data_IF_541642031774
#
_entry.id   IF_541642031774
#
_cell.length_a   1.000
_cell.length_b   1.000
_cell.length_c   1.000
_cell.angle_alpha   90.00
_cell.angle_beta   90.00
_cell.angle_gamma   90.00
#
_symmetry.space_group_name_H-M   'P 1'
#
loop_
_entity.id
_entity.type
_entity.pdbx_description
1 polymer ?
#
# COMPACT_ATOMS: atom_id res chain seq x y z
N UNK A 1 3.67 15.53 50.01
CA UNK A 1 3.08 16.52 49.02
C UNK A 1 3.92 16.61 48.17
N UNK A 2 4.57 16.28 46.87
CA UNK A 2 5.43 16.66 46.16
C UNK A 2 5.11 18.41 45.39
N UNK A 3 5.67 19.35 45.43
CA UNK A 3 5.59 20.46 45.39
C UNK A 3 6.28 20.35 43.96
N UNK A 4 5.40 20.42 42.42
CA UNK A 4 5.96 20.35 41.54
C UNK A 4 6.08 21.91 40.88
N UNK A 5 7.65 22.56 40.64
CA UNK A 5 7.85 23.10 40.79
C UNK A 5 8.07 23.61 38.78
N UNK A 6 7.78 24.57 37.98
CA UNK A 6 7.76 24.54 36.98
C UNK A 6 9.03 24.05 36.20
N UNK A 7 10.03 24.19 36.52
CA UNK A 7 11.20 23.53 36.30
C UNK A 7 11.16 22.04 36.09
N UNK A 8 10.71 21.33 36.82
CA UNK A 8 10.49 19.89 36.82
C UNK A 8 9.64 19.46 35.31
N UNK A 9 8.59 20.37 35.54
CA UNK A 9 7.26 19.95 34.44
C UNK A 9 8.28 20.31 32.93
N UNK A 10 9.00 21.30 32.59
CA UNK A 10 9.76 21.85 31.41
C UNK A 10 10.89 20.50 31.12
N UNK A 11 11.70 20.06 32.67
CA UNK A 11 12.40 18.70 32.28
C UNK A 11 12.10 17.75 32.10
N UNK A 12 10.58 17.41 32.06
CA UNK A 12 10.12 15.92 31.88
C UNK A 12 9.68 15.92 30.53
N UNK A 13 9.15 17.28 30.28
CA UNK A 13 8.83 17.56 28.55
C UNK A 13 9.92 17.08 27.73
N UNK A 14 11.32 17.93 27.58
CA UNK A 14 11.91 17.82 27.10
C UNK A 14 12.70 16.39 26.96
N UNK A 15 12.81 15.72 28.05
CA UNK A 15 13.05 13.55 27.91
C UNK A 15 11.82 13.35 27.07
N UNK A 16 10.97 13.73 27.50
CA UNK A 16 9.50 12.97 26.84
C UNK A 16 10.11 13.20 25.12
N UNK A 17 11.04 14.57 24.54
CA UNK A 17 10.75 14.72 23.21
C UNK A 17 11.89 14.28 22.78
N UNK A 18 12.95 13.98 23.79
CA UNK A 18 13.97 13.38 23.20
C UNK A 18 13.70 12.15 22.79
N UNK A 19 13.28 11.31 23.99
CA UNK A 19 12.92 9.97 23.58
C UNK A 19 12.19 9.70 21.98
N UNK A 20 11.12 10.60 21.98
CA UNK A 20 10.47 10.41 20.32
C UNK A 20 12.01 11.02 19.55
N UNK A 21 12.66 11.58 19.68
CA UNK A 21 13.96 12.01 18.82
C UNK A 21 14.55 10.53 18.26
N UNK A 22 14.76 9.93 19.81
CA UNK A 22 15.89 8.33 19.45
C UNK A 22 15.35 7.85 18.05
N UNK A 23 13.29 7.46 18.93
CA UNK A 23 13.36 6.43 17.50
C UNK A 23 13.07 6.74 16.32
N UNK A 24 12.97 8.16 15.84
CA UNK A 24 13.58 8.55 14.56
C UNK A 24 14.69 8.10 13.97
N UNK A 25 16.03 8.13 14.87
CA UNK A 25 17.11 7.43 14.61
C UNK A 25 17.85 6.88 14.26
N UNK A 26 16.94 5.30 14.24
CA UNK A 26 17.15 4.26 13.96
C UNK A 26 17.21 3.78 12.07
N UNK A 27 18.55 3.61 11.98
CA UNK A 27 18.37 3.25 10.80
C UNK A 27 17.56 2.37 10.15
N UNK A 28 16.83 2.76 8.86
CA UNK A 28 16.08 1.77 8.16
C UNK A 28 16.39 0.45 7.89
N UNK A 29 15.94 -0.63 7.65
CA UNK A 29 16.44 -2.20 7.64
C UNK A 29 15.76 -2.87 6.89
N UNK A 30 15.86 -3.06 6.09
CA UNK A 30 15.36 -4.59 4.97
C UNK A 30 15.21 -5.50 5.44
N UNK A 31 16.16 -5.86 6.38
CA UNK A 31 15.99 -7.07 7.36
C UNK A 31 14.95 -7.09 8.40
N UNK A 32 14.82 -5.99 9.08
CA UNK A 32 13.81 -5.76 9.60
C UNK A 32 12.69 -5.72 9.24
N UNK A 33 12.53 -5.09 8.45
CA UNK A 33 10.84 -5.08 7.38
C UNK A 33 10.65 -6.52 7.05
N UNK A 34 11.29 -7.49 6.44
CA UNK A 34 11.64 -8.37 5.76
C UNK A 34 10.95 -9.41 7.40
N UNK A 35 12.19 -9.60 8.26
CA UNK A 35 11.34 -10.23 9.58
C UNK A 35 10.12 -9.78 9.80
N UNK A 36 9.90 -8.77 10.44
CA UNK A 36 8.48 -8.40 11.03
C UNK A 36 7.20 -9.26 9.87
N UNK A 37 7.59 -8.91 8.27
CA UNK A 37 6.88 -9.86 7.56
C UNK A 37 6.43 -11.41 8.02
N UNK A 38 7.85 -12.18 7.82
CA UNK A 38 7.56 -12.85 8.00
C UNK A 38 6.97 -14.02 9.41
N UNK A 39 7.13 -12.58 10.26
CA UNK A 39 6.62 -13.07 11.83
C UNK A 39 5.10 -13.06 11.82
N UNK A 40 4.68 -12.34 10.98
CA UNK A 40 3.13 -11.77 10.51
C UNK A 40 3.22 -10.65 11.62
N UNK A 41 4.21 -9.85 11.62
CA UNK A 41 3.75 -8.55 12.20
C UNK A 41 3.83 -7.40 10.77
N UNK A 42 2.52 -7.80 10.29
CA UNK A 42 2.22 -6.72 9.19
C UNK A 42 2.60 -5.41 9.06
N UNK A 43 1.94 -4.47 10.58
CA UNK A 43 1.94 -3.38 11.05
C UNK A 43 3.36 -2.89 10.81
N UNK A 44 3.82 -3.27 11.59
CA UNK A 44 5.62 -2.99 12.10
C UNK A 44 6.03 -3.59 10.31
N UNK A 45 6.09 -4.31 9.50
CA UNK A 45 6.12 -4.51 8.53
C UNK A 45 6.14 -3.54 7.71
N UNK A 46 5.09 -2.99 7.66
CA UNK A 46 4.81 -1.45 6.85
C UNK A 46 5.36 -0.26 7.19
N UNK A 47 4.85 -0.31 8.37
CA UNK A 47 6.07 0.83 9.44
C UNK A 47 7.62 1.01 8.70
N UNK A 48 8.29 -0.18 9.17
CA UNK A 48 9.86 -0.67 8.72
C UNK A 48 9.79 -0.65 7.20
N UNK A 49 9.32 -0.65 6.44
CA UNK A 49 9.09 -0.66 4.80
C UNK A 49 9.08 0.42 4.55
N UNK A 50 7.61 1.25 4.69
CA UNK A 50 7.65 2.82 4.67
C UNK A 50 9.07 3.24 4.94
N UNK A 51 9.31 3.60 5.78
CA UNK A 51 10.92 4.08 6.97
C UNK A 51 12.05 3.52 5.35
N UNK A 52 12.12 2.39 5.26
CA UNK A 52 13.11 1.86 3.67
C UNK A 52 13.36 2.49 2.53
N UNK A 53 11.76 3.09 2.24
CA UNK A 53 11.61 3.93 0.83
C UNK A 53 11.90 5.06 1.04
N UNK A 54 12.14 6.01 2.33
CA UNK A 54 12.51 7.33 2.18
C UNK A 54 13.95 7.32 2.64
N UNK A 55 14.48 6.38 3.13
CA UNK A 55 15.84 6.21 2.87
C UNK A 55 16.80 6.11 1.54
N UNK A 56 18.15 7.60 1.57
CA UNK A 56 18.38 7.59 -0.07
C UNK A 56 19.35 6.73 -0.54
N UNK A 57 19.47 5.32 0.59
CA UNK A 57 20.53 4.28 0.11
C UNK A 57 19.45 3.26 -0.31
N UNK A 58 18.17 2.59 0.75
CA UNK A 58 17.85 1.76 0.56
C UNK A 58 16.66 1.86 -0.53
N UNK A 59 16.17 3.25 -0.65
CA UNK A 59 15.43 3.82 -2.00
C UNK A 59 15.82 3.69 -3.42
N UNK A 60 17.43 3.03 -3.60
CA UNK A 60 17.63 3.10 -4.41
C UNK A 60 17.37 1.40 -5.33
N UNK A 61 17.29 0.83 -4.20
CA UNK A 61 17.45 -1.06 -4.66
C UNK A 61 15.90 -1.45 -4.40
N UNK A 62 15.83 -2.17 -5.88
CA UNK A 62 14.92 -2.89 -6.21
C UNK A 62 13.91 -3.78 -5.46
N UNK A 63 14.79 -4.49 -3.91
CA UNK A 63 14.40 -5.25 -3.14
C UNK A 63 13.47 -4.62 -2.13
N UNK A 64 13.91 -3.42 -2.34
CA UNK A 64 13.18 -2.14 -1.24
C UNK A 64 11.58 -2.50 -1.81
N UNK A 65 11.60 -1.76 -3.10
CA UNK A 65 9.84 -1.73 -3.88
C UNK A 65 9.64 -3.19 -3.83
N UNK A 66 10.26 -4.42 -4.05
CA UNK A 66 9.70 -6.31 -3.86
C UNK A 66 9.24 -6.06 -2.22
N UNK A 67 9.61 -5.46 -1.52
CA UNK A 67 9.31 -5.85 0.07
C UNK A 67 8.14 -5.00 0.16
N UNK A 68 8.33 -4.01 -0.25
CA UNK A 68 6.65 -2.90 -0.09
C UNK A 68 5.56 -3.97 -0.77
N UNK A 69 6.09 -3.98 -2.25
CA UNK A 69 4.60 -4.55 -2.90
C UNK A 69 4.26 -5.93 -2.53
N UNK A 70 5.13 -6.63 -1.72
CA UNK A 70 4.61 -7.86 -1.20
C UNK A 70 3.79 -7.22 0.03
N UNK A 71 4.30 -7.08 0.88
CA UNK A 71 4.03 -6.02 2.42
C UNK A 71 1.94 -5.77 2.02
N UNK A 72 2.70 -4.86 1.14
CA UNK A 72 1.21 -3.85 0.86
C UNK A 72 -0.25 -4.82 0.09
N UNK A 73 0.63 -5.61 -0.51
CA UNK A 73 -0.68 -6.61 -1.47
C UNK A 73 -1.43 -7.61 -0.15
N UNK A 74 -0.09 -8.20 0.22
CA UNK A 74 -0.64 -9.21 1.49
C UNK A 74 -1.43 -8.05 2.56
N UNK A 75 -1.68 -6.81 2.94
CA UNK A 75 -2.10 -6.24 3.62
C UNK A 75 -3.53 -5.79 3.01
N UNK A 76 -3.65 -5.50 1.95
CA UNK A 76 -5.26 -5.20 0.83
C UNK A 76 -5.51 -6.96 1.05
N UNK A 77 -4.98 -7.97 0.79
CA UNK A 77 -5.77 -8.93 0.63
C UNK A 77 -6.53 -9.25 2.11
N UNK A 78 -6.01 -9.12 3.26
CA UNK A 78 -6.68 -9.50 4.73
C UNK A 78 -7.31 -8.17 4.94
N UNK A 79 -7.41 -7.05 4.46
CA UNK A 79 -8.44 -6.18 4.89
C UNK A 79 -9.64 -6.01 3.64
N UNK A 80 -9.47 -6.63 2.99
CA UNK A 80 -10.50 -7.28 1.82
C UNK A 80 -11.14 -8.03 2.36
N UNK A 81 -10.74 -9.53 2.44
CA UNK A 81 -10.86 -10.77 3.18
C UNK A 81 -11.80 -10.20 4.14
N UNK A 82 -11.71 -9.33 5.53
CA UNK A 82 -12.07 -9.31 6.78
C UNK A 82 -13.59 -8.17 6.07
N UNK A 83 -13.63 -7.65 4.97
CA UNK A 83 -14.76 -7.01 4.33
C UNK A 83 -15.90 -7.59 3.79
N UNK A 84 -15.01 -9.09 3.00
CA UNK A 84 -15.92 -9.27 2.94
C UNK A 84 -16.43 -10.68 3.50
N UNK A 85 -16.15 -11.22 4.58
CA UNK A 85 -16.97 -11.78 5.85
C UNK A 85 -17.72 -10.78 6.58
N UNK A 86 -16.95 -9.25 6.94
CA UNK A 86 -18.16 -8.71 7.46
C UNK A 86 -18.33 -7.23 6.71
N UNK A 87 -19.89 -7.41 6.18
CA UNK A 87 -19.75 -5.68 5.21
C UNK A 87 -19.93 -4.70 6.62
N UNK A 88 -19.99 -4.95 7.46
CA UNK A 88 -19.70 -3.50 8.01
C UNK A 88 -18.35 -3.33 8.05
N UNK A 89 -17.28 -4.26 8.37
CA UNK A 89 -16.03 -3.52 8.36
C UNK A 89 -15.45 -2.42 7.42
N UNK A 90 -14.81 -2.12 8.19
CA UNK A 90 -14.12 -0.18 7.28
C UNK A 90 -12.80 -0.60 6.89
N UNK A 91 -12.18 -0.70 5.62
CA UNK A 91 -11.38 -1.26 5.26
C UNK A 91 -9.92 0.25 5.82
N UNK A 92 -9.19 -0.47 6.95
CA UNK A 92 -8.07 0.64 7.35
C UNK A 92 -7.20 1.57 5.98
N UNK A 93 -6.91 0.44 4.88
CA UNK A 93 -5.30 0.79 3.79
C UNK A 93 -6.00 0.67 2.73
N UNK A 94 -6.75 1.55 2.59
CA UNK A 94 -7.74 1.23 1.21
C UNK A 94 -6.94 1.74 -0.19
N UNK A 95 -5.97 2.32 0.06
CA UNK A 95 -4.82 2.58 -1.08
C UNK A 95 -3.82 1.53 -1.09
N UNK A 96 -3.61 0.60 0.02
CA UNK A 96 -2.64 -0.43 -0.12
C UNK A 96 -2.62 -1.71 -1.67
N UNK A 97 -3.65 -1.75 -2.00
CA UNK A 97 -3.67 -1.77 -3.54
C UNK A 97 -2.65 -1.44 -4.43
N UNK A 98 -3.08 0.01 -4.64
CA UNK A 98 -2.29 1.04 -5.27
C UNK A 98 -1.03 1.33 -4.66
N UNK A 99 -0.50 1.12 -3.56
CA UNK A 99 1.10 1.24 -3.25
C UNK A 99 1.59 -0.01 -3.49
N UNK A 100 1.57 -1.52 -3.69
CA UNK A 100 1.82 -2.51 -3.96
C UNK A 100 1.82 -2.11 -5.53
N UNK A 101 0.77 -2.13 -6.05
CA UNK A 101 1.06 -1.69 -7.79
C UNK A 101 2.50 -0.92 -7.64
N UNK A 102 2.09 0.76 -7.18
CA UNK A 102 3.25 1.59 -7.86
C UNK A 102 4.71 0.72 -7.38
N UNK A 103 4.59 0.10 -5.92
CA UNK A 103 5.85 -0.44 -5.46
C UNK A 103 6.72 -1.49 -6.40
N UNK A 104 5.71 -2.57 -6.76
CA UNK A 104 6.05 -3.86 -8.13
C UNK A 104 6.50 -3.03 -9.14
N UNK A 105 6.15 -1.93 -9.91
CA UNK A 105 6.51 -1.50 -10.87
C UNK A 105 7.79 -0.61 -10.91
N UNK A 106 7.89 -0.29 -9.62
CA UNK A 106 9.10 0.58 -9.20
C UNK A 106 10.24 -0.08 -8.81
N UNK A 107 9.83 -1.57 -8.72
CA UNK A 107 11.17 -2.77 -8.34
C UNK A 107 11.20 -3.44 -9.60
N UNK A 108 10.11 -3.44 -11.02
CA UNK A 108 10.66 -3.94 -12.26
C UNK A 108 11.03 -3.35 -12.89
N UNK A 109 11.24 -1.70 -12.38
CA UNK A 109 11.87 -0.88 -13.48
C UNK A 109 13.56 -0.80 -12.67
N UNK A 110 13.43 -1.43 -12.03
CA UNK A 110 15.32 -0.89 -11.17
C UNK A 110 15.78 -2.38 -11.82
N UNK A 111 15.21 -3.29 -11.47
CA UNK A 111 15.83 -4.77 -11.59
C UNK A 111 14.45 -5.88 -12.28
N UNK A 112 14.41 -5.79 -13.47
CA UNK A 112 13.32 -6.56 -13.97
C UNK A 112 13.28 -7.81 -13.55
N UNK A 113 14.65 -8.99 -13.06
CA UNK A 113 14.53 -10.05 -12.41
C UNK A 113 14.40 -10.19 -10.44
N UNK A 114 14.22 -8.80 -10.54
CA UNK A 114 14.17 -8.94 -8.74
C UNK A 114 13.33 -9.86 -8.47
N UNK A 115 14.00 -10.74 -7.57
CA UNK A 115 13.06 -11.87 -6.54
C UNK A 115 13.74 -11.67 -4.91
N UNK A 116 13.03 -11.85 -4.26
CA UNK A 116 13.34 -12.60 -2.78
C UNK A 116 12.69 -13.42 -2.56
N UNK A 117 13.44 -14.37 -1.32
CA UNK A 117 12.43 -15.67 -1.09
C UNK A 117 11.29 -15.41 -0.25
N UNK A 118 10.22 -16.64 -0.31
CA UNK A 118 8.92 -16.20 0.16
C UNK A 118 8.09 -14.80 -0.09
N UNK A 119 8.38 -14.32 -1.29
CA UNK A 119 7.86 -13.00 -2.20
C UNK A 119 7.34 -13.79 -3.35
N UNK A 120 6.34 -12.87 -3.60
CA UNK A 120 6.01 -12.54 -4.96
C UNK A 120 6.96 -11.94 -6.03
N UNK A 121 7.40 -12.43 -6.86
CA UNK A 121 8.04 -11.65 -8.07
C UNK A 121 6.83 -10.38 -8.56
N UNK A 122 7.61 -9.04 -9.33
CA UNK A 122 6.77 -8.67 -10.13
C UNK A 122 5.91 -8.84 -11.21
N UNK A 123 6.47 -9.90 -11.51
CA UNK A 123 5.76 -10.58 -12.88
C UNK A 123 4.60 -11.29 -12.38
N UNK A 124 4.47 -12.14 -11.29
CA UNK A 124 3.10 -12.60 -10.41
C UNK A 124 2.46 -12.04 -10.01
N UNK A 125 2.67 -10.94 -9.20
CA UNK A 125 2.24 -10.09 -8.44
C UNK A 125 1.15 -8.82 -9.24
N UNK A 126 2.22 -8.32 -10.06
CA UNK A 126 1.30 -7.28 -10.90
C UNK A 126 -0.12 -7.82 -11.33
N UNK A 127 -0.48 -8.96 -12.13
CA UNK A 127 -1.60 -9.55 -12.81
C UNK A 127 -2.70 -9.27 -11.70
N UNK A 128 -1.54 -9.94 -10.48
CA UNK A 128 -2.80 -10.70 -9.19
C UNK A 128 -3.69 -9.44 -8.73
N UNK A 129 -3.06 -8.35 -8.79
CA UNK A 129 -3.61 -7.41 -8.25
C UNK A 129 -4.81 -6.62 -8.76
N UNK A 130 -5.18 -6.85 -10.06
CA UNK A 130 -6.26 -6.51 -11.11
C UNK A 130 -7.60 -6.37 -10.18
N UNK A 131 -7.78 -7.33 -9.26
CA UNK A 131 -9.33 -7.28 -8.51
C UNK A 131 -9.71 -6.73 -7.34
N UNK A 132 -8.12 -6.54 -6.60
CA UNK A 132 -8.29 -5.47 -5.82
C UNK A 132 -8.12 -4.08 -5.90
N UNK A 133 -7.63 -3.74 -7.12
CA UNK A 133 -7.43 -2.21 -7.64
C UNK A 133 -9.08 -1.56 -8.24
N UNK A 134 -9.62 -2.83 -9.32
CA UNK A 134 -11.13 -2.89 -9.53
C UNK A 134 -12.06 -2.31 -8.24
N UNK A 135 -11.99 -3.59 -7.40
CA UNK A 135 -12.92 -3.01 -6.61
C UNK A 135 -12.79 -1.79 -5.50
N UNK A 136 -11.22 -1.31 -5.56
CA UNK A 136 -11.42 0.05 -4.63
C UNK A 136 -11.72 0.67 -5.73
N UNK A 137 -11.24 0.95 -6.82
CA UNK A 137 -11.93 2.08 -8.19
C UNK A 137 -13.29 1.85 -8.05
N UNK A 138 -14.27 0.72 -8.03
CA UNK A 138 -15.54 1.08 -7.92
C UNK A 138 -16.16 1.58 -6.66
N UNK A 139 -14.98 1.22 -5.20
CA UNK A 139 -15.93 2.55 -4.33
C UNK A 139 -15.65 3.58 -4.06
N UNK A 140 -14.46 4.30 -4.99
CA UNK A 140 -14.27 5.45 -5.53
C UNK A 140 -14.83 6.26 -6.31
N UNK A 141 -15.96 5.17 -6.91
CA UNK A 141 -16.92 5.66 -7.59
C UNK A 141 -18.33 5.64 -7.01
N UNK A 142 -18.56 4.70 -6.33
CA UNK A 142 -19.35 4.88 -5.39
C UNK A 142 -19.75 5.97 -4.14
N UNK A 143 -18.63 6.47 -4.01
CA UNK A 143 -18.36 7.50 -3.24
C UNK A 143 -18.19 9.07 -4.07
N UNK A 144 -19.11 8.91 -5.32
CA UNK A 144 -18.66 9.57 -6.56
C UNK A 144 -16.93 10.58 -6.12
N UNK A 145 -16.05 9.61 -6.17
CA UNK A 145 -14.58 10.33 -6.64
C UNK A 145 -14.20 9.85 -7.40
N UNK A 146 -14.52 10.66 -8.97
CA UNK A 146 -14.35 10.06 -10.58
C UNK A 146 -12.96 10.41 -9.99
N UNK A 147 -12.12 11.91 -10.26
CA UNK A 147 -11.12 12.07 -10.30
C UNK A 147 -10.10 10.92 -9.89
N UNK A 148 -10.63 10.45 -8.58
CA UNK A 148 -9.22 9.30 -7.99
C UNK A 148 -9.79 8.29 -8.51
N UNK A 149 -10.92 7.72 -9.14
CA UNK A 149 -11.38 6.12 -9.40
C UNK A 149 -10.75 6.09 -10.83
N UNK A 150 -10.68 6.73 -11.82
CA UNK A 150 -9.67 6.77 -13.36
C UNK A 150 -8.40 6.11 -13.42
N UNK A 151 -7.33 6.82 -12.00
CA UNK A 151 -6.15 6.37 -11.98
C UNK A 151 -6.22 4.76 -11.35
N UNK A 152 -7.06 4.09 -10.42
CA UNK A 152 -7.06 3.46 -9.65
C UNK A 152 -7.71 2.05 -11.18
N UNK A 153 -8.39 2.66 -11.74
CA UNK A 153 -8.63 2.09 -12.68
C UNK A 153 -8.07 1.31 -13.68
N UNK A 154 -7.27 2.52 -14.01
CA UNK A 154 -6.28 2.21 -15.36
C UNK A 154 -4.98 1.38 -14.70
N UNK A 155 -5.03 1.30 -13.52
CA UNK A 155 -4.11 0.45 -13.17
C UNK A 155 -4.65 -0.77 -13.47
N UNK A 156 -6.14 -1.48 -12.91
CA UNK A 156 -6.52 -2.14 -12.86
C UNK A 156 -6.57 -2.42 -14.02
N UNK A 157 -6.74 -1.94 -15.19
CA UNK A 157 -6.69 -2.14 -16.83
C UNK A 157 -5.40 -2.91 -17.09
N UNK A 158 -4.27 -2.29 -16.50
CA UNK A 158 -2.85 -2.29 -17.12
C UNK A 158 -2.35 -3.92 -16.40
N UNK A 159 -2.84 -4.41 -15.30
CA UNK A 159 -3.21 -5.23 -14.75
C UNK A 159 -3.59 -6.68 -15.23
N UNK A 160 -4.71 -6.36 -15.59
CA UNK A 160 -6.01 -7.45 -16.52
C UNK A 160 -5.34 -7.53 -17.67
N UNK A 161 -4.38 -7.01 -18.52
CA UNK A 161 -4.04 -6.44 -19.94
C UNK A 161 -2.47 -7.49 -19.80
N UNK A 162 -2.03 -7.45 -18.78
CA UNK A 162 -0.57 -8.26 -18.52
C UNK A 162 -0.72 -9.73 -18.69
N UNK A 163 -1.84 -10.58 -18.17
CA UNK A 163 -2.24 -11.78 -17.98
C UNK A 163 -3.45 -12.20 -17.49
N UNK A 164 -4.01 -12.87 -18.58
CA UNK A 164 -5.83 -13.09 -18.94
C UNK A 164 -6.00 -13.98 -16.93
N UNK A 165 -6.48 -13.49 -16.45
CA UNK A 165 -6.93 -13.54 -14.67
C UNK A 165 -7.64 -15.42 -14.67
N UNK A 166 -7.71 -15.72 -13.93
CA UNK A 166 -8.63 -17.11 -13.37
C UNK A 166 -10.21 -16.72 -13.32
N UNK A 167 -10.26 -15.62 -13.30
CA UNK A 167 -11.77 -15.32 -13.06
C UNK A 167 -11.83 -13.57 -13.89
N UNK A 168 -11.85 -14.10 -15.62
CA UNK A 168 -11.68 -12.87 -16.16
C UNK A 168 -13.32 -12.46 -16.23
N UNK A 169 -12.94 -10.47 -16.30
CA UNK A 169 -14.06 -9.64 -15.96
C UNK A 169 -14.75 -9.88 -17.53
N UNK A 170 -15.91 -9.78 -18.11
CA UNK A 170 -16.93 -9.47 -19.18
C UNK A 170 -16.98 -8.18 -19.63
N UNK A 171 -16.02 -7.74 -19.42
CA UNK A 171 -16.28 -6.10 -19.42
C UNK A 171 -16.06 -5.01 -18.68
N UNK A 172 -16.67 -5.63 -17.82
CA UNK A 172 -17.19 -4.44 -16.69
C UNK A 172 -15.91 -3.31 -16.23
N UNK A 173 -14.60 -3.68 -16.26
CA UNK A 173 -13.29 -3.37 -15.67
C UNK A 173 -13.30 -1.79 -17.26
N UNK A 174 -13.35 -1.87 -17.81
CA UNK A 174 -13.76 -1.37 -19.20
C UNK A 174 -14.89 -0.11 -18.89
N UNK A 175 -16.14 -0.84 -18.78
CA UNK A 175 -17.29 -0.45 -18.57
C UNK A 175 -17.11 1.19 -17.22
N UNK A 176 -16.58 0.45 -16.16
CA UNK A 176 -16.53 1.18 -15.22
C UNK A 176 -15.41 2.71 -15.19
N UNK A 177 -14.35 2.35 -16.01
CA UNK A 177 -13.28 3.33 -16.39
C UNK A 177 -13.94 4.41 -17.65
N UNK A 178 -14.97 3.79 -18.34
CA UNK A 178 -15.54 4.43 -19.27
C UNK A 178 -16.46 5.35 -18.98
N UNK A 179 -17.58 4.87 -17.33
CA UNK A 179 -17.89 5.37 -16.80
C UNK A 179 -17.36 6.57 -15.79
N UNK A 180 -16.53 6.46 -15.48
CA UNK A 180 -15.49 7.63 -14.67
C UNK A 180 -15.60 8.59 -15.29
N UNK A 181 -14.85 8.46 -16.64
CA UNK A 181 -14.79 9.25 -17.41
C UNK A 181 -15.81 10.32 -18.09
N UNK A 182 -16.69 9.73 -18.39
CA UNK A 182 -18.17 10.13 -18.42
C UNK A 182 -18.48 11.30 -17.07
N UNK A 183 -18.83 10.68 -16.05
CA UNK A 183 -19.31 11.51 -15.25
C UNK A 183 -17.90 12.51 -14.72
N UNK A 184 -17.03 12.22 -15.05
CA UNK A 184 -16.02 13.03 -15.05
C UNK A 184 -16.10 14.78 -15.79
N UNK A 185 -16.73 14.47 -17.34
CA UNK A 185 -17.50 15.54 -18.18
C UNK A 185 -18.43 16.22 -17.56
N UNK A 186 -19.71 15.10 -16.96
CA UNK A 186 -20.97 15.38 -16.73
C UNK A 186 -20.95 15.00 -15.54
N UNK A 187 -20.77 15.86 -14.39
CA UNK A 187 -21.25 15.36 -13.00
C UNK A 187 -22.87 15.07 -12.54
N UNK A 188 -23.53 15.83 -13.67
CA UNK A 188 -25.13 15.53 -13.75
C UNK A 188 -25.84 14.95 -14.42
N UNK A 189 -25.27 13.82 -15.25
CA UNK A 189 -25.32 12.65 -15.87
C UNK A 189 -26.11 11.45 -15.28
#
# INVERSE_FOLDING_TARGET
MFKNTPMKRVYSIIILLMIVFVAFAQKPSLNKAYNAFSNGEFLEAKSLIDQCVDDPKLSTKATTYLYKGNIYLYLANQEYEQKKKDDAYIIKFPEAPVQAYDAFIKAKSLDKNVEAFNMLSPDVAIPSLYGLLYVYGVDLLISNKFEDAIPVLDKATKCYEIGTPSFPLYGELYYFYGYALEMLKDPKA
#
